data_IF_977330916893
#
_entry.id   IF_977330916893
#
_cell.length_a   1.000
_cell.length_b   1.000
_cell.length_c   1.000
_cell.angle_alpha   90.00
_cell.angle_beta   90.00
_cell.angle_gamma   90.00
#
_symmetry.space_group_name_H-M   'P 1'
#
loop_
_entity.id
_entity.type
_entity.pdbx_description
1 polymer ?
#
# COMPACT_ATOMS: atom_id res chain seq x y z
N UNK A 1 -11.46 3.04 -39.16
CA UNK A 1 -12.26 3.94 -38.12
C UNK A 1 -10.87 3.19 -36.95
N UNK A 2 -10.10 4.07 -35.94
CA UNK A 2 -9.33 3.22 -35.54
C UNK A 2 -9.84 3.34 -33.95
N UNK A 3 -10.19 1.84 -34.00
CA UNK A 3 -10.67 1.65 -31.98
C UNK A 3 -9.56 2.32 -31.37
N UNK A 4 -9.97 3.36 -30.66
CA UNK A 4 -9.36 4.17 -29.50
C UNK A 4 -9.33 3.11 -28.02
N UNK A 5 -8.70 2.19 -28.26
CA UNK A 5 -8.86 1.27 -27.34
C UNK A 5 -8.23 1.92 -25.85
N UNK A 6 -8.64 2.33 -24.81
CA UNK A 6 -8.28 2.55 -23.43
C UNK A 6 -7.57 1.98 -22.80
N UNK A 7 -6.38 1.43 -23.31
CA UNK A 7 -5.10 0.51 -23.11
C UNK A 7 -4.57 0.82 -21.97
N UNK A 8 -4.84 2.01 -21.02
CA UNK A 8 -3.83 2.87 -20.53
C UNK A 8 -3.65 2.09 -18.59
N UNK A 9 -5.07 2.00 -18.31
CA UNK A 9 -4.88 1.68 -16.97
C UNK A 9 -5.62 -0.21 -16.42
N UNK A 10 -4.60 -1.00 -16.46
CA UNK A 10 -5.06 -2.00 -15.98
C UNK A 10 -4.40 -2.45 -14.94
N UNK A 11 -5.39 -3.57 -13.90
CA UNK A 11 -5.45 -3.66 -12.40
C UNK A 11 -3.75 -3.83 -12.54
N UNK A 12 -2.96 -4.60 -12.92
CA UNK A 12 -1.60 -4.98 -12.99
C UNK A 12 -0.98 -3.74 -13.08
N UNK A 13 -1.05 -3.01 -13.97
CA UNK A 13 -0.41 -1.66 -14.35
C UNK A 13 -0.34 -0.71 -12.81
N UNK A 14 -1.80 -0.39 -12.28
CA UNK A 14 -2.27 -0.05 -10.86
C UNK A 14 -1.28 -1.05 -9.72
N UNK A 15 -1.54 -1.86 -9.74
CA UNK A 15 -0.52 -2.68 -8.63
C UNK A 15 0.95 -2.54 -9.10
N UNK A 16 1.63 -2.46 -9.90
CA UNK A 16 2.57 -2.18 -10.47
C UNK A 16 3.55 -0.89 -9.45
N UNK A 17 2.53 0.51 -9.62
CA UNK A 17 2.48 1.21 -9.29
C UNK A 17 2.54 1.54 -7.42
N UNK A 18 1.34 0.54 -7.69
CA UNK A 18 0.81 0.75 -5.72
C UNK A 18 2.48 0.28 -5.09
N UNK A 19 2.92 -0.92 -5.88
CA UNK A 19 4.00 -1.41 -5.48
C UNK A 19 4.97 -0.66 -4.99
N UNK A 20 5.98 -0.33 -6.16
CA UNK A 20 6.62 1.15 -6.38
C UNK A 20 6.51 1.89 -5.44
N UNK A 21 5.09 2.36 -5.23
CA UNK A 21 4.63 3.49 -3.99
C UNK A 21 4.90 2.57 -2.31
N UNK A 22 5.09 1.74 -2.13
CA UNK A 22 5.09 1.02 -1.26
C UNK A 22 6.35 0.81 -0.64
N UNK A 23 7.28 0.72 -1.86
CA UNK A 23 8.66 0.53 -1.62
C UNK A 23 9.26 1.67 -1.17
N UNK A 24 9.03 2.91 -2.42
CA UNK A 24 9.26 4.26 -1.95
C UNK A 24 9.47 4.58 -0.41
N UNK A 25 7.70 4.49 -0.23
CA UNK A 25 7.53 4.97 1.25
C UNK A 25 8.09 3.96 2.07
N UNK A 26 8.76 2.47 2.08
CA UNK A 26 9.03 2.09 2.80
C UNK A 26 10.32 2.29 3.11
N UNK A 27 11.46 2.66 2.03
CA UNK A 27 12.99 3.29 2.08
C UNK A 27 12.90 4.63 2.55
N UNK A 28 12.01 5.58 2.36
CA UNK A 28 11.83 6.91 3.14
C UNK A 28 11.48 6.80 4.38
N UNK A 29 11.05 6.06 4.70
CA UNK A 29 10.66 5.98 6.75
C UNK A 29 11.49 5.40 7.00
N UNK A 30 12.55 4.17 6.65
CA UNK A 30 13.78 3.15 7.01
C UNK A 30 15.10 4.53 6.61
N UNK A 31 15.04 5.37 6.18
CA UNK A 31 15.83 6.80 5.95
C UNK A 31 15.94 7.18 7.03
N UNK A 32 14.73 7.76 7.37
CA UNK A 32 14.71 9.04 9.17
C UNK A 32 15.17 8.18 10.28
N UNK A 33 16.10 8.81 10.65
CA UNK A 33 16.81 8.66 11.90
C UNK A 33 15.93 8.71 12.93
N UNK A 34 14.98 9.84 13.04
CA UNK A 34 13.66 9.62 14.26
C UNK A 34 13.34 8.62 14.62
N UNK A 35 12.64 7.80 13.53
CA UNK A 35 12.07 6.73 13.16
C UNK A 35 13.17 5.51 14.08
N UNK A 36 14.02 5.52 13.88
CA UNK A 36 14.98 4.46 14.32
C UNK A 36 15.31 4.65 15.93
N UNK A 37 14.82 5.62 15.80
CA UNK A 37 14.94 6.16 17.68
C UNK A 37 13.43 5.53 18.41
N UNK A 38 12.26 5.46 17.63
CA UNK A 38 11.27 5.07 18.28
C UNK A 38 10.29 6.29 18.03
N UNK A 39 10.69 7.34 17.05
CA UNK A 39 10.06 8.73 17.59
C UNK A 39 9.50 8.71 16.06
N UNK A 40 8.12 9.08 16.38
CA UNK A 40 7.21 9.49 15.22
C UNK A 40 6.69 10.57 14.95
N UNK A 41 7.71 11.44 14.18
CA UNK A 41 7.55 12.84 13.37
C UNK A 41 5.93 12.76 12.79
N UNK A 42 5.04 13.64 12.53
CA UNK A 42 3.97 14.41 11.24
C UNK A 42 4.40 13.82 10.11
N UNK A 43 5.46 13.56 9.35
CA UNK A 43 5.94 12.83 7.98
C UNK A 43 5.92 11.23 8.05
N UNK A 44 6.70 10.83 8.75
CA UNK A 44 6.33 9.37 9.42
C UNK A 44 5.42 9.15 9.82
N UNK A 45 4.02 9.51 9.87
CA UNK A 45 2.56 8.97 10.54
C UNK A 45 2.06 9.36 9.14
N UNK A 46 2.17 10.16 8.02
CA UNK A 46 1.65 10.61 6.45
C UNK A 46 2.35 9.54 5.91
N UNK A 47 3.80 8.82 5.68
CA UNK A 47 4.03 8.12 5.23
C UNK A 47 3.66 6.72 5.29
N UNK A 48 3.58 6.30 6.38
CA UNK A 48 2.94 5.14 7.02
C UNK A 48 1.70 4.70 7.17
N UNK A 49 0.79 6.41 7.01
CA UNK A 49 -0.90 6.20 6.35
C UNK A 49 -0.83 5.78 4.71
N UNK A 50 -0.38 6.44 4.00
CA UNK A 50 -0.10 6.42 2.77
C UNK A 50 0.48 5.46 2.07
N UNK A 51 1.64 4.50 3.08
CA UNK A 51 1.42 2.80 2.77
C UNK A 51 -0.08 2.05 3.49
N UNK A 52 -0.44 2.37 4.09
CA UNK A 52 -1.46 1.75 4.28
C UNK A 52 -2.78 1.38 3.16
N UNK A 53 -2.77 2.90 3.17
CA UNK A 53 -3.55 3.38 1.98
C UNK A 53 -3.01 2.65 0.05
N UNK A 54 -2.04 2.62 0.02
CA UNK A 54 -1.45 1.62 -1.36
C UNK A 54 -1.13 0.48 -0.47
N UNK A 55 -1.49 -0.50 0.21
CA UNK A 55 -1.46 -1.48 0.23
C UNK A 55 -2.83 -2.23 0.17
N UNK A 56 -4.02 -1.30 0.52
CA UNK A 56 -5.32 -1.37 0.59
C UNK A 56 -5.21 -1.46 -1.28
N UNK A 57 -5.18 -0.56 -1.41
CA UNK A 57 -5.49 -0.15 -3.15
C UNK A 57 -4.53 -1.69 -4.01
N UNK A 58 -3.33 -1.84 -3.25
CA UNK A 58 -3.00 -3.22 -4.03
C UNK A 58 -4.17 -4.44 -4.01
N UNK A 59 -4.41 -4.61 -2.92
CA UNK A 59 -5.40 -5.50 -2.78
C UNK A 59 -6.86 -5.43 -3.50
N UNK A 60 -7.55 -4.12 -3.45
CA UNK A 60 -8.22 -3.62 -4.59
C UNK A 60 -8.01 -3.89 -6.14
N UNK A 61 -6.42 -4.09 -6.57
CA UNK A 61 -6.32 -4.26 -7.88
C UNK A 61 -6.34 -5.72 -8.30
N UNK A 62 -5.78 -6.84 -6.91
CA UNK A 62 -6.44 -8.02 -7.22
C UNK A 62 -7.49 -8.64 -7.27
N UNK A 63 -8.64 -8.32 -6.71
CA UNK A 63 -10.26 -8.42 -6.62
C UNK A 63 -10.59 -7.66 -7.87
N UNK A 64 -9.62 -7.03 -8.92
CA UNK A 64 -10.41 -6.46 -9.75
C UNK A 64 -9.79 -7.75 -11.08
N UNK A 65 -8.40 -7.90 -10.75
CA UNK A 65 -7.80 -8.82 -11.73
C UNK A 65 -8.46 -10.66 -11.68
N UNK A 66 -8.61 -10.74 -10.29
CA UNK A 66 -9.48 -12.04 -9.78
C UNK A 66 -10.96 -12.00 -10.51
N UNK A 67 -11.48 -11.24 -10.22
CA UNK A 67 -13.00 -11.44 -10.83
C UNK A 67 -13.03 -11.50 -12.71
N UNK A 68 -11.95 -10.56 -13.10
CA UNK A 68 -11.62 -10.63 -14.68
C UNK A 68 -11.13 -12.01 -15.03
N UNK A 69 -10.56 -12.65 -14.23
CA UNK A 69 -10.61 -14.15 -14.53
C UNK A 69 -11.37 -15.01 -14.06
N UNK A 70 -12.49 -15.33 -12.72
CA UNK A 70 -13.29 -15.63 -12.65
C UNK A 70 -14.80 -15.65 -13.85
N UNK A 71 -14.85 -14.25 -14.26
CA UNK A 71 -16.27 -13.92 -15.46
C UNK A 71 -15.50 -14.85 -16.73
N UNK A 72 -14.08 -15.47 -16.98
CA UNK A 72 -13.60 -16.50 -18.13
C UNK A 72 -13.39 -17.49 -17.39
N UNK A 73 -14.22 -18.06 -16.57
CA UNK A 73 -13.83 -19.20 -15.95
C UNK A 73 -12.52 -19.87 -15.54
N UNK A 74 -11.50 -19.12 -15.17
CA UNK A 74 -9.90 -19.19 -14.75
C UNK A 74 -9.98 -19.55 -13.20
N UNK A 75 -10.60 -19.72 -12.75
CA UNK A 75 -11.40 -19.68 -11.06
C UNK A 75 -10.24 -20.27 -10.30
N UNK A 76 -9.22 -21.50 -10.58
CA UNK A 76 -7.64 -21.56 -9.89
C UNK A 76 -6.73 -20.93 -9.89
N UNK A 77 -6.56 -19.88 -10.81
CA UNK A 77 -6.25 -18.47 -11.51
C UNK A 77 -6.27 -17.66 -10.33
N UNK A 78 -7.64 -16.69 -10.68
CA UNK A 78 -8.32 -15.90 -9.65
C UNK A 78 -7.82 -16.55 -8.15
N UNK A 79 -8.14 -17.64 -7.51
CA UNK A 79 -8.20 -17.92 -5.91
C UNK A 79 -6.71 -18.01 -5.61
N UNK A 80 -5.77 -18.96 -6.55
CA UNK A 80 -4.23 -18.31 -6.43
C UNK A 80 -3.64 -17.16 -6.35
N UNK A 81 -4.38 -16.23 -7.48
CA UNK A 81 -4.04 -14.50 -7.14
C UNK A 81 -4.00 -14.23 -5.70
N UNK A 82 -5.87 -14.26 -5.32
CA UNK A 82 -6.41 -14.06 -4.06
C UNK A 82 -5.46 -14.18 -3.04
N UNK A 83 -5.10 -15.71 -3.24
CA UNK A 83 -4.13 -16.25 -1.90
C UNK A 83 -2.65 -15.67 -1.80
N UNK A 84 -2.24 -15.54 -2.83
CA UNK A 84 -0.94 -15.16 -2.67
C UNK A 84 -0.98 -13.61 -2.12
N UNK A 85 -1.83 -12.87 -2.28
CA UNK A 85 -2.01 -11.16 -2.00
C UNK A 85 -2.85 -11.11 -0.69
N UNK A 86 -3.57 -12.02 -0.19
CA UNK A 86 -4.55 -11.72 0.70
C UNK A 86 -3.40 -10.83 2.49
N UNK A 87 -2.59 -11.12 2.31
CA UNK A 87 -1.62 -10.09 3.11
C UNK A 87 -1.76 -9.01 3.27
N UNK A 88 -1.87 -8.37 1.90
CA UNK A 88 -2.17 -6.82 1.70
C UNK A 88 -3.13 -6.16 2.40
N UNK A 89 -4.63 -6.89 1.98
CA UNK A 89 -5.17 -6.31 3.57
C UNK A 89 -5.53 -6.26 4.29
N UNK A 90 -5.34 -7.60 4.88
CA UNK A 90 -4.88 -8.17 6.52
C UNK A 90 -3.60 -6.68 6.91
N UNK A 91 -2.68 -6.51 6.38
CA UNK A 91 -1.47 -5.86 6.86
C UNK A 91 -1.91 -4.22 6.35
N UNK A 92 -2.49 -4.23 5.68
CA UNK A 92 -3.40 -2.63 5.79
C UNK A 92 -4.31 -2.26 7.22
N UNK A 93 -4.92 -3.43 7.59
CA UNK A 93 -5.85 -3.20 8.61
C UNK A 93 -5.31 -3.09 9.61
N UNK A 94 -4.14 -3.58 9.60
CA UNK A 94 -3.02 -3.82 10.56
C UNK A 94 -2.64 -2.66 11.00
N UNK A 95 -1.90 -2.30 10.22
CA UNK A 95 -1.27 -1.07 9.99
C UNK A 95 -2.30 -0.07 9.95
N UNK A 96 -3.49 0.13 9.71
CA UNK A 96 -4.29 1.47 10.27
C UNK A 96 -4.79 1.55 11.32
N UNK A 97 -4.89 0.39 12.25
CA UNK A 97 -5.13 -0.03 13.91
C UNK A 97 -4.59 0.78 14.24
N UNK A 98 -3.11 0.07 13.69
CA UNK A 98 -2.05 0.58 14.67
C UNK A 98 -1.51 2.04 15.17
N UNK A 99 -1.82 2.64 13.87
CA UNK A 99 -1.32 4.09 13.40
C UNK A 99 -2.91 4.61 14.46
N UNK A 100 -4.20 4.49 14.28
CA UNK A 100 -5.60 5.42 15.00
C UNK A 100 -4.39 5.20 16.78
N UNK A 101 -4.87 3.72 16.63
CA UNK A 101 -4.26 3.55 18.26
C UNK A 101 -3.13 4.34 18.64
N UNK A 102 -2.37 4.84 17.86
CA UNK A 102 -1.03 5.28 18.33
C UNK A 102 0.06 4.21 18.64
N UNK A 103 -0.31 2.84 18.37
CA UNK A 103 0.64 2.09 18.94
C UNK A 103 1.71 2.28 17.77
N UNK A 104 3.18 2.59 18.18
CA UNK A 104 4.01 3.76 17.01
C UNK A 104 4.88 2.05 17.36
N UNK A 105 4.88 1.59 18.47
CA UNK A 105 6.28 -0.31 18.28
C UNK A 105 4.82 -1.18 17.20
N UNK A 106 4.14 -1.30 17.50
CA UNK A 106 3.58 -2.54 16.45
C UNK A 106 3.36 -1.99 14.94
N UNK A 107 3.18 -0.52 15.12
CA UNK A 107 3.14 0.23 14.24
C UNK A 107 4.41 -0.37 13.37
N UNK A 108 5.63 -0.25 14.12
CA UNK A 108 7.22 -0.13 13.59
C UNK A 108 7.56 -1.64 13.20
N UNK A 109 6.78 -2.62 14.05
CA UNK A 109 6.98 -3.61 13.73
C UNK A 109 6.40 -4.32 12.68
N UNK A 110 5.35 -3.98 12.30
CA UNK A 110 4.75 -4.17 10.90
C UNK A 110 5.30 -3.35 10.07
N UNK A 111 5.80 -2.51 9.68
CA UNK A 111 6.68 -2.15 8.62
C UNK A 111 8.06 -2.72 8.38
N UNK A 112 8.79 -3.64 9.27
CA UNK A 112 9.95 -4.33 9.23
C UNK A 112 9.50 -5.41 8.43
N UNK A 113 8.04 -6.13 8.66
CA UNK A 113 7.96 -7.41 8.34
C UNK A 113 7.65 -6.98 6.60
N UNK A 114 7.02 -5.86 6.24
CA UNK A 114 7.17 -5.14 5.04
C UNK A 114 7.60 -5.29 4.20
N UNK A 115 9.47 -4.59 4.67
CA UNK A 115 10.73 -4.90 3.85
C UNK A 115 10.82 -5.91 3.14
N UNK A 116 10.78 -6.92 3.04
CA UNK A 116 11.56 -8.38 2.30
C UNK A 116 10.26 -8.13 0.92
N UNK A 117 9.17 -8.15 1.37
CA UNK A 117 7.52 -7.98 0.79
C UNK A 117 7.92 -7.05 -0.86
N UNK A 118 8.80 -6.21 -0.60
CA UNK A 118 9.10 -5.37 -1.63
C UNK A 118 10.62 -5.22 -1.99
N UNK A 119 10.90 -6.31 -1.39
CA UNK A 119 12.68 -6.09 -1.90
C UNK A 119 12.89 -6.21 -3.44
N UNK A 120 11.84 -6.38 -3.89
CA UNK A 120 12.08 -6.84 -6.08
C UNK A 120 11.82 -5.59 -6.47
N UNK A 121 11.04 -4.88 -5.72
CA UNK A 121 10.86 -3.60 -6.59
C UNK A 121 12.02 -2.66 -6.93
N UNK A 122 12.60 -2.36 -7.98
CA UNK A 122 13.72 -1.51 -8.26
C UNK A 122 13.67 -0.24 -8.31
N UNK A 123 13.78 0.78 -7.52
CA UNK A 123 13.69 2.35 -7.38
C UNK A 123 15.15 2.91 -7.63
N UNK A 124 15.02 3.02 -9.03
CA UNK A 124 16.12 3.67 -10.16
C UNK A 124 16.08 5.02 -9.90
N UNK A 125 15.11 5.67 -9.13
CA UNK A 125 14.83 7.31 -8.74
C UNK A 125 13.98 7.73 -8.27
N UNK A 126 13.83 7.97 -7.11
CA UNK A 126 13.03 8.71 -6.10
C UNK A 126 12.00 9.94 -6.84
N UNK A 127 10.71 9.52 -7.33
CA UNK A 127 10.01 10.04 -8.55
C UNK A 127 8.83 11.16 -7.41
N UNK A 128 9.34 10.89 -6.09
CA UNK A 128 7.92 11.50 -5.21
C UNK A 128 8.01 12.49 -4.10
N UNK A 129 7.79 13.77 -4.11
CA UNK A 129 7.95 14.56 -3.53
C UNK A 129 6.71 14.29 -2.10
N UNK A 130 6.62 15.08 -1.31
CA UNK A 130 6.04 14.97 -0.03
C UNK A 130 4.64 14.95 -0.10
N UNK A 131 3.98 15.88 -1.18
CA UNK A 131 2.68 16.22 -1.86
C UNK A 131 1.56 14.89 -1.74
N UNK A 132 2.51 13.46 -2.00
CA UNK A 132 1.83 12.48 -2.27
C UNK A 132 1.18 11.80 -0.98
N UNK A 133 2.03 12.00 0.53
CA UNK A 133 1.97 11.50 1.36
C UNK A 133 1.17 12.39 2.51
N UNK A 134 1.74 13.79 2.08
CA UNK A 134 0.64 15.09 2.72
C UNK A 134 -0.36 14.66 3.40
N UNK A 135 -0.88 14.58 4.63
CA UNK A 135 -2.34 14.41 5.10
C UNK A 135 -2.75 13.51 4.92
N UNK A 136 -2.58 11.99 4.96
CA UNK A 136 -2.81 10.61 4.51
C UNK A 136 -3.29 10.40 5.78
N UNK A 137 -2.30 10.91 7.23
CA UNK A 137 -2.67 10.20 8.50
C UNK A 137 -3.74 11.33 8.88
N UNK A 138 -4.06 12.29 8.67
CA UNK A 138 -5.29 13.31 8.85
C UNK A 138 -6.30 12.78 7.97
N UNK A 139 -6.13 12.47 6.60
CA UNK A 139 -7.38 11.40 6.05
C UNK A 139 -7.67 9.64 6.51
N UNK A 140 -6.59 9.25 7.39
CA UNK A 140 -7.06 8.07 7.83
C UNK A 140 -8.16 8.94 9.04
N UNK A 141 -7.57 9.49 9.85
CA UNK A 141 -8.81 9.75 11.19
C UNK A 141 -9.53 10.32 11.26
N UNK A 142 -10.18 11.38 10.25
CA UNK A 142 -11.41 11.31 9.12
C UNK A 142 -12.11 10.29 8.80
N UNK A 143 -11.41 9.38 8.28
CA UNK A 143 -12.20 8.36 7.75
C UNK A 143 -12.68 7.03 8.89
N UNK A 144 -11.66 7.01 9.55
CA UNK A 144 -12.22 6.37 10.75
C UNK A 144 -13.79 7.25 11.81
N UNK A 145 -12.91 8.26 12.29
CA UNK A 145 -14.34 9.44 12.78
C UNK A 145 -15.51 9.12 11.70
N UNK A 146 -15.62 9.20 10.79
CA UNK A 146 -16.74 8.70 9.73
C UNK A 146 -17.42 7.73 10.47
N UNK A 147 -16.41 6.65 10.61
CA UNK A 147 -16.84 4.95 10.63
C UNK A 147 -18.00 4.41 11.99
N UNK A 148 -17.19 5.47 12.97
CA UNK A 148 -17.71 5.24 14.59
C UNK A 148 -19.16 5.70 14.76
#
# INVERSE_FOLDING_TARGET
>A
MSRIIHAGDTPAKRRRQLERSCAEALRTLAAKPALASGVWDAEAKDLAAFLAYSLRGIGETIEGSAQAWDDRNYWKKAEKLRADWIWTSHTADDLEEALLAADWRGATDLLVTLVPRFAHVNIGRELRDADWWAGAYRALQKRAAKAA
#
